data_IF_627221357744
#
_entry.id   IF_627221357744
#
_cell.length_a   1.000
_cell.length_b   1.000
_cell.length_c   1.000
_cell.angle_alpha   90.00
_cell.angle_beta   90.00
_cell.angle_gamma   90.00
#
_symmetry.space_group_name_H-M   'P 1'
#
loop_
_entity.id
_entity.type
_entity.pdbx_description
1 polymer ?
#
# COMPACT_ATOMS: atom_id res chain seq x y z
N UNK A 1 -40.47 39.31 -29.96
CA UNK A 1 -40.11 38.47 -28.28
C UNK A 1 -39.20 37.74 -28.73
N UNK A 2 -37.84 37.77 -27.54
CA UNK A 2 -37.12 36.93 -27.21
C UNK A 2 -36.29 37.62 -26.59
N UNK A 3 -36.35 37.33 -25.07
CA UNK A 3 -35.49 37.71 -24.21
C UNK A 3 -34.55 36.87 -24.20
N UNK A 4 -33.49 37.25 -23.81
CA UNK A 4 -31.96 36.67 -23.56
C UNK A 4 -31.96 35.47 -22.20
N UNK A 5 -30.91 34.74 -23.29
CA UNK A 5 -30.74 34.26 -22.01
C UNK A 5 -29.12 33.98 -22.66
N UNK A 6 -28.53 34.72 -21.53
CA UNK A 6 -27.25 34.95 -21.35
C UNK A 6 -26.94 33.37 -20.89
N UNK A 7 -26.45 32.84 -21.66
CA UNK A 7 -24.71 31.84 -21.69
C UNK A 7 -23.47 32.48 -21.47
N UNK A 8 -23.39 32.00 -20.39
CA UNK A 8 -21.94 32.71 -19.99
C UNK A 8 -20.53 31.87 -20.60
N UNK A 9 -20.08 32.19 -21.30
CA UNK A 9 -19.40 31.13 -22.34
C UNK A 9 -17.78 30.91 -21.85
N UNK A 10 -17.78 31.98 -21.06
CA UNK A 10 -16.20 31.66 -19.77
C UNK A 10 -16.11 30.86 -18.55
N UNK A 11 -17.48 30.39 -18.48
CA UNK A 11 -17.87 28.71 -17.22
C UNK A 11 -17.31 27.79 -17.54
N UNK A 12 -17.51 27.43 -19.19
CA UNK A 12 -17.46 26.06 -19.76
C UNK A 12 -16.24 25.61 -20.34
N UNK A 13 -15.20 26.80 -20.29
CA UNK A 13 -13.82 26.64 -20.92
C UNK A 13 -13.08 26.11 -19.38
N UNK A 14 -13.14 26.97 -18.81
CA UNK A 14 -12.20 26.88 -17.53
C UNK A 14 -12.67 25.26 -17.12
N UNK A 15 -14.02 25.09 -16.90
CA UNK A 15 -14.35 23.72 -16.49
C UNK A 15 -13.84 22.55 -16.97
N UNK A 16 -13.74 22.58 -18.68
CA UNK A 16 -13.37 21.66 -19.78
C UNK A 16 -11.73 21.52 -19.52
N UNK A 17 -10.95 22.53 -19.06
CA UNK A 17 -9.40 23.24 -19.17
C UNK A 17 -9.25 22.32 -18.03
N UNK A 18 -9.81 22.61 -16.77
CA UNK A 18 -9.43 22.14 -15.49
C UNK A 18 -9.58 20.71 -15.22
N UNK A 19 -11.11 19.95 -16.01
CA UNK A 19 -10.99 18.61 -15.79
C UNK A 19 -10.22 17.93 -16.89
N UNK A 20 -10.02 18.89 -18.03
CA UNK A 20 -8.19 18.02 -18.88
C UNK A 20 -7.06 17.96 -18.31
N UNK A 21 -6.93 19.05 -17.44
CA UNK A 21 -5.55 19.04 -16.61
C UNK A 21 -5.76 17.49 -15.26
N UNK A 22 -6.95 17.56 -14.49
CA UNK A 22 -6.72 16.98 -13.58
C UNK A 22 -6.82 15.82 -14.37
N UNK A 23 -7.46 14.99 -15.12
CA UNK A 23 -7.69 13.81 -15.80
C UNK A 23 -5.98 13.07 -16.48
N UNK A 24 -5.67 14.13 -17.30
CA UNK A 24 -3.67 13.98 -17.67
C UNK A 24 -2.91 13.86 -16.11
N UNK A 25 -2.58 14.76 -15.28
CA UNK A 25 -2.46 14.71 -13.88
C UNK A 25 -2.77 13.07 -13.15
N UNK A 26 -3.68 13.00 -13.03
CA UNK A 26 -4.26 12.15 -12.44
C UNK A 26 -3.71 10.12 -12.70
N UNK A 27 -4.07 10.24 -14.49
CA UNK A 27 -3.08 9.19 -15.16
C UNK A 27 -1.58 9.16 -15.04
N UNK A 28 -1.15 10.31 -14.53
CA UNK A 28 0.37 10.22 -14.81
C UNK A 28 0.81 10.12 -13.69
N UNK A 29 -0.26 10.34 -12.67
CA UNK A 29 0.56 9.55 -11.12
C UNK A 29 -0.18 7.93 -11.32
N UNK A 30 -1.43 7.72 -11.41
CA UNK A 30 -1.25 6.44 -11.64
C UNK A 30 -0.83 5.65 -12.23
N UNK A 31 0.01 5.89 -13.34
CA UNK A 31 0.93 5.08 -14.02
C UNK A 31 2.12 5.07 -13.31
N UNK A 32 2.52 5.96 -12.55
CA UNK A 32 4.01 6.36 -11.81
C UNK A 32 3.83 5.36 -10.52
N UNK A 33 3.16 5.43 -9.82
CA UNK A 33 2.49 3.99 -8.84
C UNK A 33 2.73 2.66 -9.04
N UNK A 34 1.76 2.48 -9.95
CA UNK A 34 1.63 1.64 -10.50
C UNK A 34 3.25 0.73 -11.01
N UNK A 35 3.97 1.91 -11.82
CA UNK A 35 5.07 1.65 -12.37
C UNK A 35 6.39 1.30 -11.10
N UNK A 36 6.19 1.87 -9.88
CA UNK A 36 6.63 2.10 -8.65
C UNK A 36 6.70 0.91 -8.11
N UNK A 37 5.14 0.62 -7.93
CA UNK A 37 5.02 -0.68 -7.01
C UNK A 37 5.06 -2.18 -7.25
N UNK A 38 5.29 -2.15 -9.06
CA UNK A 38 5.96 -3.09 -10.05
C UNK A 38 7.85 -3.38 -9.57
N UNK A 39 8.44 -2.16 -9.57
CA UNK A 39 9.76 -2.28 -9.39
C UNK A 39 9.91 -2.43 -8.03
N UNK A 40 9.19 -1.95 -6.76
CA UNK A 40 9.10 -2.37 -5.77
C UNK A 40 9.48 -3.86 -5.36
N UNK A 41 8.42 -4.65 -6.30
CA UNK A 41 8.02 -6.22 -5.69
C UNK A 41 9.51 -7.26 -6.56
N UNK A 42 10.14 -6.74 -7.70
CA UNK A 42 10.99 -6.88 -8.36
C UNK A 42 12.53 -6.77 -6.98
N UNK A 43 12.32 -5.62 -6.59
CA UNK A 43 13.75 -5.17 -5.89
C UNK A 43 13.18 -6.09 -4.66
N UNK A 44 12.63 -6.39 -3.91
CA UNK A 44 12.20 -7.05 -3.09
C UNK A 44 12.87 -8.58 -3.24
N UNK A 45 12.66 -9.08 -4.54
CA UNK A 45 13.27 -10.51 -5.07
C UNK A 45 14.43 -10.45 -5.11
N UNK A 46 14.99 -9.37 -5.50
CA UNK A 46 16.50 -9.17 -5.64
C UNK A 46 17.07 -9.16 -4.74
N UNK A 47 16.63 -8.11 -3.66
CA UNK A 47 17.28 -8.17 -2.05
C UNK A 47 17.38 -9.30 -1.29
N UNK A 48 16.08 -10.12 -1.77
CA UNK A 48 16.30 -11.48 -0.71
C UNK A 48 17.36 -12.37 -1.46
N UNK A 49 17.33 -12.95 -2.47
CA UNK A 49 17.89 -13.28 -3.13
C UNK A 49 19.78 -12.98 -2.80
N UNK A 50 20.13 -11.65 -3.03
CA UNK A 50 21.70 -11.24 -2.95
C UNK A 50 21.72 -11.01 -1.22
N UNK A 51 20.70 -11.20 -0.53
CA UNK A 51 20.71 -11.29 0.91
C UNK A 51 20.47 -12.75 1.97
N UNK A 52 20.42 -13.74 1.26
CA UNK A 52 19.82 -15.43 2.01
C UNK A 52 20.95 -15.20 3.00
N UNK A 53 22.26 -15.12 2.74
CA UNK A 53 23.49 -15.14 3.53
C UNK A 53 22.78 -14.65 5.00
N UNK A 54 22.26 -13.16 5.16
CA UNK A 54 21.95 -12.85 6.58
C UNK A 54 21.14 -13.58 7.26
N UNK A 55 20.34 -14.48 6.83
CA UNK A 55 19.44 -15.13 7.49
C UNK A 55 19.83 -16.22 8.38
N UNK A 56 20.86 -16.94 7.39
CA UNK A 56 21.97 -18.00 8.03
C UNK A 56 22.64 -17.45 8.83
N UNK A 57 23.33 -16.30 8.98
CA UNK A 57 23.90 -15.90 10.00
C UNK A 57 23.33 -15.75 11.53
N UNK A 58 21.57 -14.97 11.06
CA UNK A 58 21.33 -15.26 12.00
C UNK A 58 20.37 -15.92 13.00
N UNK A 59 20.62 -17.13 11.96
CA UNK A 59 20.44 -18.29 12.84
C UNK A 59 21.27 -18.41 13.48
N UNK A 60 22.58 -18.87 13.30
CA UNK A 60 23.21 -18.98 13.78
C UNK A 60 23.49 -18.30 15.12
N UNK A 61 23.51 -17.28 14.84
CA UNK A 61 23.56 -15.66 16.09
C UNK A 61 22.65 -16.59 17.21
N UNK A 62 21.36 -16.67 16.77
CA UNK A 62 20.20 -16.48 17.37
C UNK A 62 20.08 -18.01 18.75
N UNK A 63 21.09 -19.54 17.86
CA UNK A 63 21.57 -20.63 18.48
C UNK A 63 22.23 -20.33 19.38
N UNK A 64 22.99 -19.32 18.77
CA UNK A 64 24.61 -19.40 20.14
C UNK A 64 23.81 -18.66 21.30
N UNK A 65 23.11 -17.84 21.03
CA UNK A 65 22.59 -16.89 22.55
C UNK A 65 21.56 -17.86 23.13
N UNK A 66 21.20 -18.74 22.90
CA UNK A 66 19.97 -19.30 23.61
C UNK A 66 20.39 -20.49 24.32
N UNK A 67 22.23 -20.81 24.04
CA UNK A 67 23.17 -21.77 24.56
C UNK A 67 23.57 -20.88 26.05
N UNK A 68 23.75 -19.33 26.00
CA UNK A 68 24.55 -18.78 26.75
C UNK A 68 23.67 -17.72 27.62
N UNK A 69 22.47 -17.69 27.15
CA UNK A 69 21.98 -16.63 27.77
C UNK A 69 20.61 -16.49 27.95
N UNK A 70 19.77 -16.64 29.19
CA UNK A 70 18.25 -16.79 29.37
C UNK A 70 17.45 -15.23 29.45
N UNK A 71 18.51 -14.22 29.50
CA UNK A 71 17.65 -12.90 29.75
C UNK A 71 17.25 -11.84 28.25
N UNK A 72 17.84 -12.92 27.12
CA UNK A 72 17.06 -12.71 26.09
C UNK A 72 15.94 -13.64 25.55
N UNK A 73 15.20 -13.26 25.12
CA UNK A 73 14.15 -14.33 24.43
C UNK A 73 14.88 -14.60 22.69
N UNK A 74 15.58 -15.17 22.32
CA UNK A 74 16.56 -15.35 20.54
C UNK A 74 14.94 -15.97 19.75
N UNK A 75 14.04 -16.83 20.73
CA UNK A 75 13.09 -17.24 19.88
C UNK A 75 12.13 -16.20 19.36
N UNK A 76 11.68 -15.34 20.32
CA UNK A 76 10.66 -14.49 20.11
C UNK A 76 11.59 -13.43 19.16
N UNK A 77 12.80 -13.17 18.77
CA UNK A 77 13.31 -12.24 17.84
C UNK A 77 13.37 -12.88 16.47
N UNK A 78 13.58 -14.47 16.46
CA UNK A 78 13.74 -15.30 15.24
C UNK A 78 12.32 -15.36 14.78
N UNK A 79 11.23 -15.35 15.44
CA UNK A 79 9.99 -15.69 14.85
C UNK A 79 9.11 -14.16 14.12
N UNK A 80 9.74 -13.05 15.24
CA UNK A 80 9.50 -11.32 14.33
C UNK A 80 10.27 -11.73 13.12
N UNK A 81 11.57 -12.12 13.16
CA UNK A 81 12.26 -11.98 11.52
C UNK A 81 11.50 -12.83 10.62
N UNK A 82 10.91 -13.66 10.89
CA UNK A 82 9.91 -14.67 10.31
C UNK A 82 8.83 -14.27 9.83
N UNK A 83 8.15 -13.73 10.70
CA UNK A 83 6.61 -13.13 10.35
C UNK A 83 7.04 -11.76 9.61
N UNK A 84 7.71 -11.20 9.81
CA UNK A 84 8.30 -9.75 8.70
C UNK A 84 8.76 -10.40 7.01
N UNK A 85 9.30 -11.68 7.34
CA UNK A 85 9.65 -12.65 6.01
C UNK A 85 8.40 -12.51 4.93
N UNK A 86 7.77 -13.24 5.95
CA UNK A 86 6.51 -14.18 5.27
C UNK A 86 5.38 -12.57 4.85
N UNK A 87 4.79 -11.85 5.34
CA UNK A 87 4.70 -10.63 5.33
C UNK A 87 5.26 -9.86 3.71
N UNK A 88 6.37 -9.56 3.92
CA UNK A 88 7.02 -9.11 2.68
C UNK A 88 6.94 -9.80 1.37
N UNK A 89 6.92 -11.28 1.55
CA UNK A 89 6.99 -12.00 0.73
C UNK A 89 5.40 -12.48 -0.16
N UNK A 90 4.20 -11.88 0.87
CA UNK A 90 3.12 -12.03 0.54
C UNK A 90 2.66 -10.61 -0.26
N UNK A 91 2.75 -10.00 0.44
CA UNK A 91 2.53 -8.21 0.28
C UNK A 91 3.41 -7.88 -1.57
N UNK A 92 4.66 -8.47 -1.17
CA UNK A 92 5.34 -7.50 -2.29
C UNK A 92 4.61 -7.47 -3.63
N UNK A 93 4.04 -8.53 -4.37
CA UNK A 93 2.84 -8.25 -5.37
C UNK A 93 1.84 -8.25 -5.44
N UNK A 94 1.09 -8.81 -4.08
CA UNK A 94 -0.29 -8.00 -3.82
C UNK A 94 -0.49 -6.73 -3.88
N UNK A 95 0.52 -5.86 -3.47
CA UNK A 95 0.58 -4.54 -3.97
C UNK A 95 0.27 -4.22 -4.54
N UNK A 96 1.19 -4.29 -5.93
CA UNK A 96 0.92 -3.80 -7.18
C UNK A 96 -0.49 -4.46 -7.67
N UNK A 97 -0.90 -5.39 -8.05
CA UNK A 97 -2.03 -6.38 -8.29
C UNK A 97 -2.87 -5.68 -7.82
N UNK A 98 -3.49 -5.51 -6.61
CA UNK A 98 -4.49 -4.62 -5.67
C UNK A 98 -4.55 -3.25 -6.57
N UNK A 99 -3.28 -2.42 -6.59
CA UNK A 99 -3.21 -0.78 -6.61
C UNK A 99 -3.61 -1.11 -8.60
N UNK A 100 -3.14 -1.82 -9.41
CA UNK A 100 -3.70 -2.29 -11.01
C UNK A 100 -5.31 -2.26 -11.24
N UNK A 101 -5.46 -2.93 -9.87
CA UNK A 101 -7.23 -3.66 -10.01
C UNK A 101 -7.83 -1.79 -9.66
N UNK A 102 -7.45 -0.80 -8.41
CA UNK A 102 -7.65 -0.12 -8.11
C UNK A 102 -7.62 0.82 -9.69
N UNK A 103 -6.77 1.43 -10.32
CA UNK A 103 -6.64 2.00 -11.29
C UNK A 103 -7.71 1.61 -12.30
N UNK A 104 -7.91 0.27 -12.36
CA UNK A 104 -8.50 -0.56 -13.95
C UNK A 104 -9.82 -0.27 -13.75
N UNK A 105 -10.53 -0.38 -12.54
CA UNK A 105 -12.04 -0.81 -11.81
C UNK A 105 -12.22 1.38 -11.74
N UNK A 106 -11.41 1.94 -11.52
CA UNK A 106 -12.17 3.29 -11.66
C UNK A 106 -11.89 3.88 -12.68
N UNK A 107 -11.48 3.35 -13.87
CA UNK A 107 -11.09 4.02 -15.32
C UNK A 107 -12.78 3.38 -15.75
N UNK A 108 -13.38 2.24 -15.37
CA UNK A 108 -14.62 1.77 -15.95
C UNK A 108 -15.69 2.39 -15.05
N UNK A 109 -15.80 2.45 -13.83
CA UNK A 109 -16.57 2.79 -13.12
C UNK A 109 -17.45 4.01 -13.64
N UNK A 110 -18.32 4.16 -14.21
CA UNK A 110 -19.68 5.19 -14.17
C UNK A 110 -20.14 5.86 -13.23
N UNK A 111 -19.80 7.22 -13.19
CA UNK A 111 -20.47 7.93 -12.05
C UNK A 111 -22.20 7.68 -12.16
N UNK A 112 -22.50 6.31 -12.29
CA UNK A 112 -24.08 5.66 -12.22
C UNK A 112 -24.70 6.13 -10.60
N UNK A 113 -25.50 7.01 -10.78
CA UNK A 113 -25.71 7.40 -9.26
C UNK A 113 -26.56 6.40 -9.01
N UNK A 114 -26.04 4.98 -7.90
CA UNK A 114 -26.30 4.42 -7.35
C UNK A 114 -25.65 4.92 -6.14
N UNK A 115 -25.81 5.29 -5.38
CA UNK A 115 -25.05 6.02 -3.89
C UNK A 115 -24.89 5.00 -3.00
N UNK A 116 -25.84 3.58 -3.08
CA UNK A 116 -26.03 2.41 -2.32
C UNK A 116 -24.81 1.58 -1.98
N UNK A 117 -23.65 1.31 -3.02
CA UNK A 117 -22.63 0.43 -3.63
C UNK A 117 -21.03 1.23 -2.98
N UNK A 118 -20.39 0.16 -2.15
CA UNK A 118 -19.07 0.86 -1.95
C UNK A 118 -18.46 1.03 -3.56
N UNK A 119 -17.82 1.45 -4.25
CA UNK A 119 -16.84 1.56 -4.97
C UNK A 119 -15.76 0.31 -4.78
N UNK A 120 -15.32 -0.54 -6.07
CA UNK A 120 -14.66 -1.73 -5.97
C UNK A 120 -13.12 -1.25 -6.17
N UNK A 121 -12.71 0.18 -6.89
CA UNK A 121 -11.76 0.77 -6.87
C UNK A 121 -11.24 1.03 -5.53
N UNK A 122 -11.68 1.69 -4.46
CA UNK A 122 -11.75 2.08 -3.28
C UNK A 122 -11.46 0.92 -2.37
N UNK A 123 -12.22 -0.12 -2.72
CA UNK A 123 -12.04 -1.74 -2.01
C UNK A 123 -10.89 -1.98 -2.50
N UNK A 124 -10.12 -2.21 -3.25
CA UNK A 124 -8.94 -2.57 -3.98
C UNK A 124 -8.02 -1.74 -3.45
N UNK A 125 -7.85 -0.36 -3.22
CA UNK A 125 -6.97 0.50 -2.90
C UNK A 125 -6.77 -0.03 -1.86
N UNK A 126 -7.60 0.18 -0.84
CA UNK A 126 -7.59 -0.43 0.90
C UNK A 126 -6.61 -1.37 0.92
N UNK A 127 -6.95 -2.38 0.43
CA UNK A 127 -5.96 -3.75 0.55
C UNK A 127 -4.49 -3.26 0.02
N UNK A 128 -4.42 -2.47 -0.94
CA UNK A 128 -3.33 -1.80 -1.16
C UNK A 128 -2.43 -0.89 0.01
N UNK A 129 -3.39 -0.36 0.38
CA UNK A 129 -2.93 0.95 1.56
C UNK A 129 -2.42 -0.19 2.63
N UNK A 130 -2.94 -1.45 2.61
CA UNK A 130 -2.96 -2.32 4.34
C UNK A 130 -2.00 -3.01 3.89
N UNK A 131 -1.48 -3.35 2.92
CA UNK A 131 -0.37 -4.10 2.24
C UNK A 131 0.83 -3.55 2.81
N UNK A 132 0.97 -1.91 1.81
CA UNK A 132 1.48 -0.91 2.01
C UNK A 132 2.47 -1.05 3.19
N UNK A 133 1.40 -0.70 4.80
CA UNK A 133 1.78 -0.51 5.73
C UNK A 133 2.10 -1.20 6.67
N UNK A 134 2.26 -2.84 6.22
CA UNK A 134 2.23 -3.95 6.80
C UNK A 134 4.35 -3.92 6.46
N UNK A 135 4.04 -4.23 5.49
CA UNK A 135 5.38 -4.45 4.20
C UNK A 135 6.29 -2.66 4.93
N UNK A 136 6.00 -1.68 5.10
CA UNK A 136 6.47 -0.73 5.87
C UNK A 136 6.81 -1.41 7.53
N UNK A 137 5.99 -1.75 8.26
CA UNK A 137 6.27 -2.34 9.41
C UNK A 137 7.27 -3.32 9.60
N UNK A 138 7.10 -4.43 8.57
CA UNK A 138 8.00 -5.61 8.16
C UNK A 138 9.40 -5.41 8.06
N UNK A 139 9.72 -4.21 7.36
CA UNK A 139 11.18 -3.62 7.17
C UNK A 139 11.63 -2.75 8.21
N UNK A 140 10.68 -2.56 8.83
CA UNK A 140 11.66 -1.51 10.52
C UNK A 140 11.45 -2.81 11.28
N UNK A 141 11.54 -3.82 11.24
CA UNK A 141 11.59 -5.22 12.04
C UNK A 141 13.24 -5.58 11.63
N UNK A 142 13.25 -6.15 10.15
CA UNK A 142 14.31 -6.35 9.47
C UNK A 142 15.36 -5.48 9.61
N UNK A 143 15.36 -4.19 9.31
CA UNK A 143 16.01 -2.96 9.78
C UNK A 143 16.91 -3.11 11.13
N UNK A 144 15.91 -3.69 12.35
CA UNK A 144 16.47 -3.77 13.81
C UNK A 144 17.06 -5.06 13.39
N UNK A 145 17.05 -6.13 13.14
CA UNK A 145 17.65 -7.37 12.90
C UNK A 145 19.03 -7.18 11.81
N UNK A 146 19.18 -6.53 10.82
CA UNK A 146 19.87 -6.52 10.17
C UNK A 146 20.87 -4.56 9.93
N UNK A 147 21.01 -4.45 11.06
CA UNK A 147 21.34 -2.89 10.56
C UNK A 147 22.53 -2.66 9.43
N UNK A 148 23.59 -3.77 9.12
CA UNK A 148 24.09 -3.46 8.52
C UNK A 148 23.78 -3.05 6.78
N UNK A 149 22.21 -3.30 6.43
CA UNK A 149 21.59 -3.43 5.96
C UNK A 149 20.55 -1.97 5.74
N UNK A 150 21.07 -1.00 6.80
CA UNK A 150 19.97 0.05 6.78
C UNK A 150 19.93 0.86 5.92
N UNK A 151 21.06 1.19 4.92
CA UNK A 151 20.22 2.06 3.37
C UNK A 151 19.27 1.72 2.81
N UNK A 152 19.73 -0.02 2.47
CA UNK A 152 19.20 -0.78 1.10
C UNK A 152 17.42 -0.85 1.65
N UNK A 153 17.14 -0.84 3.25
CA UNK A 153 15.82 -1.32 3.86
C UNK A 153 15.17 0.25 3.75
N UNK A 154 15.85 1.20 4.06
CA UNK A 154 15.09 2.62 4.21
C UNK A 154 15.02 3.07 3.09
N UNK A 155 15.74 2.73 1.80
CA UNK A 155 15.11 2.55 0.61
C UNK A 155 14.29 1.89 0.01
N UNK A 156 13.69 0.61 0.36
CA UNK A 156 12.21 0.39 0.36
C UNK A 156 11.12 0.84 1.29
N UNK A 157 11.21 1.54 2.32
CA UNK A 157 10.54 2.34 3.37
C UNK A 157 10.27 3.18 2.75
N UNK A 158 10.65 4.10 2.00
CA UNK A 158 10.81 5.48 1.03
C UNK A 158 10.15 5.17 -0.13
N UNK A 159 10.21 3.97 -0.95
CA UNK A 159 9.25 3.52 -2.11
C UNK A 159 8.32 3.35 -1.61
N UNK A 160 7.75 2.44 -0.39
CA UNK A 160 6.41 2.40 0.36
C UNK A 160 5.70 3.99 0.54
N UNK A 161 6.43 4.48 1.10
CA UNK A 161 5.85 6.23 1.19
C UNK A 161 5.61 6.58 0.20
N UNK A 162 5.86 6.12 -1.08
CA UNK A 162 5.35 7.13 -2.07
C UNK A 162 4.76 6.32 -2.75
N UNK A 163 4.16 5.24 -2.74
CA UNK A 163 3.37 4.21 -3.21
C UNK A 163 2.07 4.72 -2.29
N UNK A 164 2.37 5.07 -0.75
CA UNK A 164 0.83 4.89 -0.30
C UNK A 164 0.51 6.50 -0.13
N UNK A 165 1.24 7.61 -0.02
CA UNK A 165 0.65 8.70 -0.66
C UNK A 165 0.28 9.05 -1.95
N UNK A 166 0.57 8.23 -3.32
CA UNK A 166 0.05 8.12 -4.32
C UNK A 166 -1.37 7.56 -4.14
N UNK A 167 -1.53 6.53 -3.84
CA UNK A 167 -2.71 5.47 -3.21
C UNK A 167 -3.65 6.61 -2.69
N UNK A 168 -3.32 7.16 -1.76
CA UNK A 168 -4.22 8.13 -0.97
C UNK A 168 -4.31 9.17 -1.68
N UNK A 169 -4.14 10.12 -3.03
CA UNK A 169 -4.41 11.32 -3.77
C UNK A 169 -4.61 10.36 -5.25
N UNK A 170 -5.34 9.95 -4.73
CA UNK A 170 -5.73 8.94 -5.90
C UNK A 170 -7.30 8.19 -5.75
N UNK A 171 -7.03 7.69 -4.17
CA UNK A 171 -8.36 6.82 -4.13
C UNK A 171 -8.26 7.41 -2.50
N UNK A 172 -9.03 8.72 -2.52
CA UNK A 172 -9.06 9.45 -1.02
C UNK A 172 -10.22 8.83 -0.15
N UNK A 173 -11.41 7.94 -0.81
CA UNK A 173 -12.24 7.12 0.00
C UNK A 173 -11.49 5.99 0.55
N UNK A 174 -10.39 5.84 -0.01
CA UNK A 174 -10.44 3.97 -0.05
C UNK A 174 -9.63 3.56 1.71
N UNK A 175 -8.96 4.61 2.40
CA UNK A 175 -9.52 4.56 4.03
C UNK A 175 -10.61 4.33 4.71
N UNK A 176 -11.64 4.91 4.23
CA UNK A 176 -12.92 5.02 4.92
C UNK A 176 -13.71 3.87 4.22
N UNK A 177 -13.77 3.33 3.08
CA UNK A 177 -13.77 1.85 2.77
C UNK A 177 -14.51 1.01 3.96
N UNK A 178 -15.45 0.26 3.61
CA UNK A 178 -15.77 -1.07 5.08
C UNK A 178 -15.47 -1.82 4.02
N UNK A 179 -14.86 -3.24 4.37
CA UNK A 179 -14.72 -4.31 3.52
C UNK A 179 -15.77 -5.30 4.38
N UNK A 180 -16.62 -5.78 3.97
CA UNK A 180 -17.66 -6.50 4.32
C UNK A 180 -17.24 -7.99 4.82
N UNK A 181 -17.39 -8.25 6.33
CA UNK A 181 -16.36 -9.21 6.96
C UNK A 181 -15.21 -9.16 7.30
N UNK A 182 -14.55 -8.33 7.37
CA UNK A 182 -13.28 -7.77 7.69
C UNK A 182 -13.05 -6.75 8.52
N UNK A 183 -14.02 -5.40 7.94
CA UNK A 183 -13.68 -3.87 8.82
C UNK A 183 -15.21 -3.82 9.52
N UNK A 184 -16.22 -4.61 9.48
CA UNK A 184 -17.23 -4.57 10.32
C UNK A 184 -16.58 -4.54 11.72
N UNK A 185 -16.71 -3.33 12.32
CA UNK A 185 -17.15 -2.64 13.84
C UNK A 185 -18.40 -2.95 13.87
N UNK A 186 -18.67 -4.08 14.35
CA UNK A 186 -20.23 -4.79 15.82
C UNK A 186 -19.28 -5.30 17.05
N UNK A 187 -18.60 -4.55 17.58
CA UNK A 187 -18.86 -4.30 18.90
C UNK A 187 -20.09 -3.87 19.37
N UNK A 188 -21.48 -4.29 18.98
CA UNK A 188 -22.09 -3.22 20.16
C UNK A 188 -23.06 -4.73 20.34
N UNK A 189 -22.40 -4.06 21.81
CA UNK A 189 -23.32 -4.22 22.94
C UNK A 189 -23.69 -5.52 23.58
N UNK A 190 -23.12 -6.42 24.45
CA UNK A 190 -23.18 -7.70 25.30
C UNK A 190 -23.74 -6.59 26.39
N UNK A 191 -24.34 -6.26 27.03
CA UNK A 191 -24.37 -5.68 28.32
C UNK A 191 -25.15 -7.40 29.15
N UNK A 192 -24.87 -7.73 30.04
CA UNK A 192 -25.47 -8.52 30.55
C UNK A 192 -26.44 -7.89 31.33
#
# INVERSE_FOLDING_TARGET
>A
MAKEQGIDLDSIDMEKESNNKNNKEENSLAYLISHTSKNYAKSVDQWFDSNEYLFFEKEAEVNRIRIISSQRNPIQEAEGINDAVEILRWYQWQIHVKLERAIGSASTEEPLDFGEFPKDSDGSAKVALIGTDRSMSAWKVLLTAFPRQAESILSFIKILEHIKKGLETQFPNATNFIRPGFDDNKEQGLSP
#
